data_IF_620369774095
#
_entry.id   IF_620369774095
#
_cell.length_a   1.000
_cell.length_b   1.000
_cell.length_c   1.000
_cell.angle_alpha   90.00
_cell.angle_beta   90.00
_cell.angle_gamma   90.00
#
_symmetry.space_group_name_H-M   'P 1'
#
loop_
_entity.id
_entity.type
_entity.pdbx_description
1 polymer ?
#
# COMPACT_ATOMS: atom_id res chain seq x y z
N UNK A 1 -12.10 -3.29 -35.73
CA UNK A 1 -11.81 -4.73 -35.03
C UNK A 1 -11.44 -4.15 -33.79
N UNK A 2 -12.06 -4.39 -32.52
CA UNK A 2 -12.11 -3.80 -31.35
C UNK A 2 -10.48 -4.77 -31.08
N UNK A 3 -9.84 -3.57 -29.88
CA UNK A 3 -8.21 -3.76 -28.96
C UNK A 3 -7.99 -3.76 -27.89
N UNK A 4 -8.13 -4.59 -26.76
CA UNK A 4 -8.19 -4.25 -25.55
C UNK A 4 -6.62 -4.43 -24.90
N UNK A 5 -6.14 -3.94 -24.48
CA UNK A 5 -4.89 -3.59 -23.53
C UNK A 5 -5.33 -4.00 -22.70
N UNK A 6 -4.12 -5.50 -22.28
CA UNK A 6 -4.62 -5.91 -20.70
C UNK A 6 -3.43 -6.06 -19.78
N UNK A 7 -2.78 -6.18 -18.76
CA UNK A 7 -1.93 -6.14 -18.46
C UNK A 7 -1.95 -7.70 -17.70
N UNK A 8 -1.26 -8.46 -17.56
CA UNK A 8 -1.26 -10.03 -17.54
C UNK A 8 -1.51 -10.08 -15.90
N UNK A 9 -0.49 -9.43 -15.47
CA UNK A 9 0.11 -9.40 -13.95
C UNK A 9 0.73 -8.55 -13.52
N UNK A 10 0.51 -7.79 -12.35
CA UNK A 10 1.58 -6.78 -11.68
C UNK A 10 0.99 -6.35 -10.24
N UNK A 11 1.91 -6.21 -9.50
CA UNK A 11 1.53 -5.54 -8.03
C UNK A 11 2.35 -4.42 -8.17
N UNK A 12 1.60 -3.49 -8.14
CA UNK A 12 1.59 -1.88 -8.01
C UNK A 12 1.69 -1.80 -6.31
N UNK A 13 2.28 -0.85 -6.37
CA UNK A 13 2.77 -0.15 -5.12
C UNK A 13 2.75 1.52 -5.00
N UNK A 14 1.49 1.96 -4.13
CA UNK A 14 1.24 3.30 -3.54
C UNK A 14 1.98 3.83 -3.04
N UNK A 15 2.52 5.15 -2.14
CA UNK A 15 3.19 5.74 -1.31
C UNK A 15 1.72 6.91 -1.31
N UNK A 16 1.34 6.94 0.10
CA UNK A 16 0.64 8.21 0.39
C UNK A 16 1.26 8.66 2.06
N UNK A 17 0.51 9.64 2.26
CA UNK A 17 1.14 10.55 3.32
C UNK A 17 -0.02 11.82 4.05
N UNK A 18 -0.34 11.77 4.81
CA UNK A 18 -0.95 11.75 6.06
C UNK A 18 -0.51 13.42 6.75
N UNK A 19 -0.80 14.61 6.48
CA UNK A 19 -0.19 16.02 7.25
C UNK A 19 -1.40 16.03 8.77
N UNK A 20 -0.50 16.00 9.95
CA UNK A 20 -1.40 15.94 11.32
C UNK A 20 -1.57 17.24 11.52
N UNK A 21 -0.97 17.95 10.72
CA UNK A 21 -1.11 19.66 10.76
C UNK A 21 -2.02 19.97 9.72
N UNK A 22 -2.03 19.54 8.74
CA UNK A 22 -3.57 20.00 8.02
C UNK A 22 -4.12 19.16 8.39
N UNK A 23 -4.40 18.28 8.76
CA UNK A 23 -5.59 17.60 9.30
C UNK A 23 -6.13 18.34 10.79
N UNK A 24 -5.53 18.72 11.49
CA UNK A 24 -5.82 19.84 12.86
C UNK A 24 -6.47 21.07 12.01
N UNK A 25 -6.62 21.86 10.64
CA UNK A 25 -6.82 22.98 10.05
C UNK A 25 -8.23 22.71 9.48
N UNK A 26 -8.29 21.64 8.96
CA UNK A 26 -9.46 21.28 7.77
C UNK A 26 -10.52 20.18 8.89
N UNK A 27 -10.17 19.76 10.29
CA UNK A 27 -11.16 19.14 11.31
C UNK A 27 -10.98 17.45 11.00
N UNK A 28 -10.08 16.98 9.52
CA UNK A 28 -9.92 15.45 9.82
C UNK A 28 -10.08 14.83 10.69
N UNK A 29 -10.36 13.61 11.15
CA UNK A 29 -10.26 12.86 12.51
C UNK A 29 -9.80 11.70 12.24
N UNK A 30 -9.51 10.86 13.22
CA UNK A 30 -9.46 9.54 13.79
C UNK A 30 -10.52 8.52 13.20
N UNK A 31 -11.94 8.61 12.99
CA UNK A 31 -12.96 8.96 12.63
C UNK A 31 -13.07 8.48 10.96
N UNK A 32 -12.56 9.38 10.61
CA UNK A 32 -11.94 9.77 9.06
C UNK A 32 -10.95 9.26 8.75
N UNK A 33 -10.07 8.72 9.80
CA UNK A 33 -9.05 7.75 9.06
C UNK A 33 -9.13 6.51 9.01
N UNK A 34 -9.98 5.87 10.14
CA UNK A 34 -10.47 4.97 9.85
C UNK A 34 -11.49 4.10 8.77
N UNK A 35 -12.11 5.38 8.41
CA UNK A 35 -12.85 5.08 6.86
C UNK A 35 -11.94 5.16 5.89
N UNK A 36 -11.09 5.92 5.55
CA UNK A 36 -9.73 5.91 4.50
C UNK A 36 -9.04 4.29 4.71
N UNK A 37 -8.78 3.95 5.97
CA UNK A 37 -8.32 2.25 6.00
C UNK A 37 -9.28 1.15 5.73
N UNK A 38 -10.60 1.22 5.82
CA UNK A 38 -11.24 0.80 4.99
C UNK A 38 -11.67 0.84 3.48
N UNK A 39 -11.71 2.22 3.24
CA UNK A 39 -11.68 2.47 1.63
C UNK A 39 -10.64 1.69 1.20
N UNK A 40 -9.14 1.83 1.78
CA UNK A 40 -8.25 1.20 1.02
C UNK A 40 -8.00 -0.32 0.88
N UNK A 41 -8.92 -0.77 1.83
CA UNK A 41 -8.54 -2.18 1.85
C UNK A 41 -9.51 -2.73 0.84
N UNK A 42 -10.87 -1.87 0.80
CA UNK A 42 -12.22 -2.93 -0.44
C UNK A 42 -12.62 -1.65 -1.59
N UNK A 43 -11.51 -0.90 -1.99
CA UNK A 43 -11.25 0.43 -2.77
C UNK A 43 -11.66 -0.30 -4.09
N UNK A 44 -11.54 -1.86 -4.36
CA UNK A 44 -11.65 -2.37 -5.64
C UNK A 44 -12.80 -2.97 -5.54
N UNK A 45 -13.03 -3.45 -4.67
CA UNK A 45 -14.75 -4.44 -4.27
C UNK A 45 -15.72 -3.69 -5.33
N UNK A 46 -16.24 -2.65 -5.10
CA UNK A 46 -16.93 -1.79 -5.70
C UNK A 46 -16.85 -1.31 -6.83
N UNK A 47 -15.75 -1.54 -7.95
CA UNK A 47 -15.10 -0.92 -8.41
C UNK A 47 -14.68 -1.79 -9.88
N UNK A 48 -15.89 -2.67 -9.97
CA UNK A 48 -15.47 -3.72 -11.54
C UNK A 48 -16.29 -3.26 -12.96
N UNK A 49 -15.14 -3.49 -13.92
CA UNK A 49 -15.68 -3.25 -14.99
C UNK A 49 -14.99 -3.97 -16.29
N UNK A 50 -15.54 -4.36 -17.01
CA UNK A 50 -14.36 -5.17 -18.24
C UNK A 50 -13.38 -4.76 -18.65
N UNK A 51 -12.90 -3.44 -18.02
CA UNK A 51 -11.38 -2.86 -18.52
C UNK A 51 -10.89 -3.20 -17.53
N UNK A 52 -11.33 -3.75 -16.31
CA UNK A 52 -10.33 -3.64 -15.44
C UNK A 52 -9.76 -4.75 -14.81
N UNK A 53 -10.76 -5.69 -15.51
CA UNK A 53 -10.43 -7.57 -14.88
C UNK A 53 -10.51 -7.48 -13.26
N UNK A 54 -9.96 -8.49 -12.49
CA UNK A 54 -9.60 -8.79 -10.74
C UNK A 54 -8.57 -7.84 -10.55
N UNK A 55 -9.06 -6.98 -9.89
CA UNK A 55 -8.26 -5.57 -9.20
C UNK A 55 -8.22 -5.99 -7.27
N UNK A 56 -7.24 -6.51 -6.76
CA UNK A 56 -7.22 -6.46 -5.52
C UNK A 56 -6.53 -5.87 -4.53
N UNK A 57 -7.10 -5.03 -3.56
CA UNK A 57 -6.09 -4.85 -2.40
C UNK A 57 -4.68 -5.98 -1.95
N UNK A 58 -3.89 -5.72 -1.82
CA UNK A 58 -3.20 -6.97 -1.59
C UNK A 58 -2.70 -6.94 0.09
N UNK A 59 -2.05 -5.81 0.36
CA UNK A 59 -1.73 -5.42 1.46
C UNK A 59 -1.41 -3.54 1.96
N UNK A 60 -1.96 -3.15 2.63
CA UNK A 60 -1.58 -1.99 3.17
C UNK A 60 -0.20 -1.35 4.70
N UNK A 61 0.19 -1.24 4.46
CA UNK A 61 1.54 -0.45 5.67
C UNK A 61 1.49 0.61 6.17
N UNK A 62 1.17 1.23 7.20
CA UNK A 62 0.78 2.46 7.70
C UNK A 62 1.80 2.47 8.86
N UNK A 63 2.75 3.69 8.29
CA UNK A 63 3.57 4.50 9.44
C UNK A 63 3.14 5.13 10.44
N UNK A 64 2.66 5.34 11.77
CA UNK A 64 2.21 6.04 12.20
C UNK A 64 3.66 6.77 13.64
N UNK A 65 4.02 7.89 13.15
CA UNK A 65 4.70 8.52 13.52
C UNK A 65 4.27 9.40 15.21
N UNK A 66 4.91 9.73 15.75
CA UNK A 66 4.75 9.66 17.66
C UNK A 66 4.76 11.30 17.58
N UNK A 67 5.11 12.16 16.83
CA UNK A 67 5.06 13.41 16.46
C UNK A 67 4.40 14.07 15.39
N UNK A 68 3.86 15.45 15.32
CA UNK A 68 2.74 15.16 14.24
C UNK A 68 3.58 16.08 13.05
N UNK A 69 4.82 16.28 13.07
CA UNK A 69 5.87 17.10 12.26
C UNK A 69 6.74 15.74 11.77
N UNK A 70 6.63 14.47 12.14
CA UNK A 70 7.41 13.62 11.99
C UNK A 70 8.56 13.04 12.94
N UNK A 71 8.63 11.71 13.04
CA UNK A 71 9.93 11.07 13.66
C UNK A 71 10.84 10.69 12.21
N UNK A 72 11.06 10.01 11.38
CA UNK A 72 11.31 10.10 10.48
C UNK A 72 11.04 10.36 8.73
N UNK A 73 12.09 10.49 8.47
CA UNK A 73 11.70 9.94 6.82
C UNK A 73 11.38 9.31 6.30
N UNK A 74 10.05 10.04 4.93
CA UNK A 74 9.57 8.78 4.33
C UNK A 74 10.05 7.95 3.16
N UNK A 75 11.06 8.54 2.76
CA UNK A 75 11.78 7.27 1.96
C UNK A 75 12.57 6.26 2.49
N UNK A 76 12.84 6.67 4.12
CA UNK A 76 13.69 5.28 4.83
C UNK A 76 12.36 4.32 5.19
N UNK A 77 11.15 4.90 6.05
CA UNK A 77 10.12 4.56 6.07
C UNK A 77 9.27 3.70 5.15
N UNK A 78 9.40 3.84 3.70
CA UNK A 78 9.34 3.24 2.60
C UNK A 78 10.37 2.28 2.00
N UNK A 79 11.49 2.23 2.10
CA UNK A 79 12.65 1.43 1.96
C UNK A 79 12.40 0.27 2.88
N UNK A 80 11.88 0.58 3.74
CA UNK A 80 11.77 -0.91 4.75
C UNK A 80 10.71 -1.87 3.95
N UNK A 81 9.96 -1.80 3.34
CA UNK A 81 8.47 -2.35 2.44
C UNK A 81 9.57 -3.20 1.59
N UNK A 82 9.76 -3.94 1.77
CA UNK A 82 10.19 -4.87 0.46
C UNK A 82 9.67 -5.98 0.42
N UNK A 83 9.97 -6.08 -1.30
CA UNK A 83 8.77 -6.85 -2.32
C UNK A 83 9.74 -8.04 -3.02
N UNK A 84 9.72 -8.99 -2.96
CA UNK A 84 10.52 -9.93 -3.34
C UNK A 84 9.85 -10.73 -4.32
N UNK A 85 10.45 -11.54 -5.40
CA UNK A 85 10.05 -12.38 -5.86
C UNK A 85 10.60 -13.56 -5.20
N UNK A 86 9.65 -14.58 -4.93
CA UNK A 86 10.12 -15.82 -4.50
C UNK A 86 9.62 -17.57 -4.69
N UNK A 87 8.71 -16.95 -5.93
CA UNK A 87 8.34 -18.65 -6.51
C UNK A 87 8.40 -18.14 -8.49
N UNK A 88 8.51 -19.06 -8.68
CA UNK A 88 8.40 -19.13 -10.43
C UNK A 88 10.21 -18.69 -11.18
N UNK A 89 10.23 -19.29 -12.42
CA UNK A 89 11.47 -19.60 -13.09
C UNK A 89 12.35 -17.93 -13.41
N UNK A 90 13.42 -18.37 -12.85
CA UNK A 90 14.72 -16.70 -13.17
C UNK A 90 14.16 -15.87 -14.57
N UNK A 91 14.09 -14.90 -14.77
CA UNK A 91 13.54 -14.13 -16.42
C UNK A 91 12.64 -14.54 -17.03
N UNK A 92 11.29 -15.29 -16.31
CA UNK A 92 10.13 -15.31 -16.56
C UNK A 92 8.79 -14.03 -15.84
N UNK A 93 7.99 -13.87 -16.56
CA UNK A 93 7.06 -13.07 -15.87
C UNK A 93 6.73 -13.48 -14.89
N UNK A 94 5.64 -13.11 -13.50
CA UNK A 94 5.09 -13.12 -12.44
C UNK A 94 3.63 -13.74 -12.77
N UNK A 95 3.07 -14.97 -12.73
CA UNK A 95 1.63 -15.00 -12.64
C UNK A 95 0.56 -14.63 -11.97
N UNK A 96 0.96 -14.43 -10.23
CA UNK A 96 0.33 -14.48 -9.32
C UNK A 96 0.52 -13.90 -8.14
N UNK A 97 -0.06 -13.47 -7.01
CA UNK A 97 0.20 -12.90 -5.63
C UNK A 97 1.26 -13.74 -5.39
N UNK A 98 0.78 -15.24 -5.12
CA UNK A 98 1.88 -15.71 -4.60
C UNK A 98 3.58 -16.13 -4.91
N UNK A 99 3.80 -15.39 -5.72
CA UNK A 99 5.04 -15.08 -6.55
C UNK A 99 5.70 -14.40 -5.92
N UNK A 100 4.90 -13.57 -4.86
CA UNK A 100 5.98 -12.27 -4.75
C UNK A 100 5.37 -12.35 -2.78
N UNK A 101 7.04 -12.11 -1.85
CA UNK A 101 6.81 -11.98 -0.58
C UNK A 101 7.23 -10.52 -0.52
N UNK A 102 6.17 -9.75 0.29
CA UNK A 102 6.05 -8.41 0.88
C UNK A 102 6.40 -8.76 2.56
N UNK A 103 7.27 -8.15 3.21
CA UNK A 103 7.76 -8.06 3.72
C UNK A 103 8.21 -6.67 4.30
N UNK A 104 8.33 -6.20 5.94
CA UNK A 104 8.30 -5.08 6.61
C UNK A 104 9.54 -4.66 7.56
N UNK A 105 10.80 -4.72 7.07
CA UNK A 105 11.71 -4.20 8.05
C UNK A 105 11.59 -3.84 9.51
N UNK A 106 11.30 -3.49 10.10
CA UNK A 106 10.52 -2.68 11.48
C UNK A 106 12.31 -2.17 12.39
N UNK A 107 13.10 -2.92 12.17
CA UNK A 107 14.56 -2.73 12.66
C UNK A 107 15.06 -1.41 12.43
N UNK A 108 15.05 -0.62 13.81
CA UNK A 108 15.72 0.86 14.19
C UNK A 108 14.77 1.99 13.58
N UNK A 109 13.32 1.50 13.68
CA UNK A 109 12.00 2.22 13.70
C UNK A 109 11.97 3.60 15.15
N UNK A 110 12.73 3.97 15.26
CA UNK A 110 12.59 4.93 16.10
C UNK A 110 11.62 5.81 16.33
N UNK A 111 10.72 5.94 17.10
CA UNK A 111 9.63 7.08 17.32
C UNK A 111 8.16 6.90 16.14
N UNK A 112 8.50 5.52 15.71
CA UNK A 112 7.34 4.90 14.74
C UNK A 112 6.44 3.67 14.93
N UNK A 113 5.50 3.70 14.97
CA UNK A 113 4.79 2.32 14.66
C UNK A 113 4.34 2.02 13.65
N UNK A 114 4.37 0.74 13.22
CA UNK A 114 4.21 0.20 12.12
C UNK A 114 2.91 -0.95 12.42
N UNK A 115 1.74 -0.20 11.77
CA UNK A 115 0.24 -1.41 11.84
C UNK A 115 0.38 -1.93 9.61
N UNK A 116 -0.17 -3.09 9.93
CA UNK A 116 -0.06 -4.07 8.42
C UNK A 116 -1.78 -4.23 8.54
N UNK A 117 -2.06 -3.73 7.59
CA UNK A 117 -3.46 -4.83 7.32
C UNK A 117 -3.77 -5.62 6.01
N UNK A 118 -4.13 -6.68 5.86
CA UNK A 118 -4.47 -7.52 4.85
C UNK A 118 -3.14 -8.40 4.94
#
# INVERSE_FOLDING_TARGET
MGRKYIVPYVVYRVHGFISANLAAKTGFSDDDLAKLWQALTLMFEHDRSAARGEMAARKLVVFKHDSALGSQPAHKLFDTVKVERVNGESGTPASGFGDYKISVVSDGLNGVSVEEYL
#
